data_IF_447801685048
#
_entry.id   IF_447801685048
#
_cell.length_a   1.000
_cell.length_b   1.000
_cell.length_c   1.000
_cell.angle_alpha   90.00
_cell.angle_beta   90.00
_cell.angle_gamma   90.00
#
_symmetry.space_group_name_H-M   'P 1'
#
loop_
_entity.id
_entity.type
_entity.pdbx_description
1 polymer ?
#
# COMPACT_ATOMS: atom_id res chain seq x y z
N UNK A 1 -2.06 -7.59 24.59
CA UNK A 1 -3.11 -7.77 24.91
C UNK A 1 -2.94 -9.37 26.00
N UNK A 2 -1.79 -10.22 25.79
CA UNK A 2 -1.45 -11.45 26.25
C UNK A 2 -0.97 -11.48 28.05
N UNK A 3 -1.08 -10.51 28.28
CA UNK A 3 -0.18 -10.02 29.55
C UNK A 3 -1.21 -10.03 30.46
N UNK A 4 -2.60 -10.49 30.73
CA UNK A 4 -3.36 -10.54 31.44
C UNK A 4 -4.52 -11.76 31.62
N UNK A 5 -3.64 -12.71 32.44
CA UNK A 5 -4.45 -13.98 33.23
C UNK A 5 -4.41 -14.66 32.37
N UNK A 6 -3.42 -15.54 31.55
CA UNK A 6 -3.24 -16.72 30.43
C UNK A 6 -2.33 -17.26 31.52
N UNK A 7 -2.77 -18.49 32.17
CA UNK A 7 -2.27 -19.60 32.83
C UNK A 7 -1.40 -20.40 31.88
N UNK A 8 -1.72 -20.62 30.60
CA UNK A 8 -1.31 -21.63 29.83
C UNK A 8 -1.70 -21.76 28.60
N UNK A 9 -1.28 -22.42 27.53
CA UNK A 9 -1.37 -22.76 26.11
C UNK A 9 -1.96 -23.90 25.82
N UNK A 10 -3.25 -24.15 24.96
CA UNK A 10 -4.16 -23.15 24.40
C UNK A 10 -5.09 -22.99 25.46
N UNK A 11 -5.91 -21.74 25.42
CA UNK A 11 -6.96 -21.24 26.04
C UNK A 11 -8.16 -20.83 25.12
N UNK A 12 -8.90 -21.45 25.44
CA UNK A 12 -10.35 -20.64 24.81
C UNK A 12 -11.00 -19.63 25.50
N UNK A 13 -11.25 -18.22 24.95
CA UNK A 13 -12.20 -17.07 25.94
C UNK A 13 -12.75 -16.73 25.01
N UNK A 14 -13.90 -16.42 25.98
CA UNK A 14 -15.53 -15.96 25.28
C UNK A 14 -15.73 -14.66 25.78
N UNK A 15 -16.52 -13.74 24.70
CA UNK A 15 -17.01 -12.10 25.14
C UNK A 15 -17.74 -12.00 25.10
N UNK A 16 -19.05 -11.49 25.45
CA UNK A 16 -19.76 -11.36 25.40
C UNK A 16 -20.35 -9.65 25.68
N UNK A 17 -20.74 -8.96 25.11
CA UNK A 17 -21.18 -7.66 24.41
C UNK A 17 -21.84 -7.24 26.64
N UNK A 18 -21.51 -6.91 27.21
CA UNK A 18 -21.93 -6.27 28.21
C UNK A 18 -21.74 -7.13 29.87
N UNK A 19 -21.72 -8.51 29.61
CA UNK A 19 -21.02 -9.29 30.69
C UNK A 19 -19.68 -9.15 30.96
N UNK A 20 -18.57 -8.14 30.48
CA UNK A 20 -17.37 -8.21 31.56
C UNK A 20 -17.60 -7.14 33.00
N UNK A 21 -17.79 -8.55 33.88
CA UNK A 21 -17.32 -8.36 34.96
C UNK A 21 -16.45 -7.13 35.49
N UNK A 22 -16.36 -6.39 36.09
CA UNK A 22 -15.33 -5.74 36.68
C UNK A 22 -14.88 -6.16 37.75
N UNK A 23 -13.75 -6.84 38.26
CA UNK A 23 -13.28 -6.91 39.41
C UNK A 23 -13.08 -5.64 40.06
N UNK A 24 -12.99 -5.61 41.69
CA UNK A 24 -12.50 -4.01 42.04
C UNK A 24 -11.23 -3.15 41.99
N UNK A 25 -10.39 -4.07 41.12
CA UNK A 25 -9.48 -3.62 40.71
C UNK A 25 -9.69 -3.09 39.73
N UNK A 26 -10.69 -2.50 38.64
CA UNK A 26 -11.06 -2.05 37.39
C UNK A 26 -10.54 -3.12 36.40
N UNK A 27 -10.22 -4.05 36.28
CA UNK A 27 -10.10 -5.03 35.49
C UNK A 27 -11.32 -5.79 34.23
N UNK A 28 -11.40 -5.75 33.58
CA UNK A 28 -12.35 -6.57 32.59
C UNK A 28 -11.73 -8.60 32.72
N UNK A 29 -12.55 -9.15 33.73
CA UNK A 29 -12.03 -10.80 33.56
C UNK A 29 -13.50 -11.31 32.47
N UNK A 30 -12.99 -11.90 31.76
CA UNK A 30 -13.68 -12.46 30.59
C UNK A 30 -13.78 -14.44 30.65
N UNK A 31 -14.92 -14.90 30.41
CA UNK A 31 -14.94 -16.15 30.87
C UNK A 31 -14.23 -16.98 29.89
N UNK A 32 -13.66 -18.05 30.77
CA UNK A 32 -12.76 -19.14 29.70
C UNK A 32 -13.50 -20.62 29.32
N UNK A 33 -13.30 -20.54 28.49
CA UNK A 33 -13.71 -22.35 27.99
C UNK A 33 -12.80 -23.08 28.97
N UNK A 34 -13.47 -24.15 29.53
CA UNK A 34 -12.68 -25.54 30.61
C UNK A 34 -13.43 -27.20 29.87
N UNK A 35 -13.95 -27.22 28.84
CA UNK A 35 -14.52 -28.13 28.52
C UNK A 35 -13.87 -28.72 27.38
N UNK A 36 -14.37 -30.00 27.30
CA UNK A 36 -13.75 -31.01 26.14
C UNK A 36 -12.99 -30.35 25.25
N UNK A 37 -12.29 -30.72 24.34
CA UNK A 37 -11.75 -30.14 23.31
C UNK A 37 -12.20 -30.23 21.84
N UNK A 38 -12.85 -31.68 22.01
CA UNK A 38 -13.33 -32.46 20.76
C UNK A 38 -14.55 -31.34 19.74
N UNK A 39 -14.48 -32.07 18.25
CA UNK A 39 -15.28 -30.58 17.68
C UNK A 39 -16.44 -30.48 17.89
N UNK A 40 -17.21 -31.45 18.38
CA UNK A 40 -18.97 -31.70 18.31
C UNK A 40 -19.15 -31.08 19.73
N UNK A 41 -18.37 -31.13 21.03
CA UNK A 41 -18.18 -30.58 22.04
C UNK A 41 -18.30 -28.98 22.25
N UNK A 42 -17.01 -28.98 21.42
CA UNK A 42 -17.14 -26.96 21.26
C UNK A 42 -18.22 -26.31 20.49
N UNK A 43 -18.73 -26.94 19.66
CA UNK A 43 -19.38 -26.33 18.51
C UNK A 43 -21.12 -26.50 19.13
N UNK A 44 -21.40 -27.60 19.99
CA UNK A 44 -22.13 -27.90 20.43
C UNK A 44 -22.74 -26.85 21.77
N UNK A 45 -21.26 -26.44 22.36
CA UNK A 45 -21.24 -25.80 23.33
C UNK A 45 -21.40 -23.81 22.76
N UNK A 46 -20.57 -23.42 21.76
CA UNK A 46 -20.69 -22.82 21.13
C UNK A 46 -22.23 -22.21 20.73
N UNK A 47 -23.00 -23.14 20.34
CA UNK A 47 -24.40 -22.98 19.89
C UNK A 47 -25.11 -22.69 20.73
N UNK A 48 -25.33 -23.45 21.97
CA UNK A 48 -25.35 -23.22 23.25
C UNK A 48 -25.12 -21.68 23.77
N UNK A 49 -24.20 -21.16 23.54
CA UNK A 49 -23.74 -19.46 24.01
C UNK A 49 -24.87 -19.02 22.96
N UNK A 50 -24.53 -18.97 22.07
CA UNK A 50 -25.33 -18.09 20.65
C UNK A 50 -27.06 -17.99 21.03
N UNK A 51 -27.64 -18.95 21.24
CA UNK A 51 -28.89 -19.16 21.45
C UNK A 51 -29.97 -18.29 22.72
N UNK A 52 -29.02 -17.90 23.67
CA UNK A 52 -29.56 -17.10 25.05
C UNK A 52 -29.71 -15.49 24.20
N UNK A 53 -29.14 -15.12 23.24
CA UNK A 53 -29.25 -14.15 23.25
C UNK A 53 -30.64 -13.07 22.52
N UNK A 54 -31.51 -12.66 23.10
CA UNK A 54 -32.37 -12.38 22.46
C UNK A 54 -31.85 -11.57 20.85
N UNK A 55 -32.34 -11.52 20.18
CA UNK A 55 -33.10 -10.33 18.52
C UNK A 55 -33.01 -9.29 18.76
N UNK A 56 -33.52 -9.35 20.10
CA UNK A 56 -34.41 -7.75 20.83
C UNK A 56 -33.35 -6.81 20.88
N UNK A 57 -32.06 -7.29 20.97
CA UNK A 57 -30.92 -6.00 21.80
C UNK A 57 -30.97 -4.66 20.33
N UNK A 58 -31.75 -4.61 19.21
CA UNK A 58 -31.69 -3.87 18.22
C UNK A 58 -32.66 -3.03 18.53
N UNK A 59 -33.45 -2.93 19.65
CA UNK A 59 -34.89 -2.27 19.73
C UNK A 59 -34.97 -1.67 21.05
N UNK A 60 -33.84 -1.61 21.86
CA UNK A 60 -33.98 -0.72 23.25
C UNK A 60 -32.98 0.26 23.56
N UNK A 61 -32.12 0.56 22.91
CA UNK A 61 -31.15 1.78 22.41
C UNK A 61 -31.32 2.82 21.10
N UNK A 62 -32.68 3.22 20.90
CA UNK A 62 -33.20 4.54 20.45
C UNK A 62 -33.52 5.17 21.25
N UNK A 63 -32.62 5.76 21.88
CA UNK A 63 -32.12 7.23 22.78
C UNK A 63 -31.42 8.18 22.12
N UNK A 64 -32.02 9.30 22.30
CA UNK A 64 -31.02 10.37 21.18
C UNK A 64 -29.71 11.39 20.93
N UNK A 65 -29.56 12.03 19.76
CA UNK A 65 -28.60 12.40 19.64
C UNK A 65 -27.23 11.64 19.23
N UNK A 66 -26.78 11.62 18.33
CA UNK A 66 -25.58 12.36 17.45
C UNK A 66 -24.75 11.25 16.34
N UNK A 67 -24.49 12.74 15.13
CA UNK A 67 -24.07 12.49 14.19
C UNK A 67 -22.95 11.32 13.69
N UNK A 68 -23.25 10.03 13.77
CA UNK A 68 -22.73 9.03 13.62
C UNK A 68 -22.54 8.28 12.22
N UNK A 69 -21.51 8.24 11.72
CA UNK A 69 -20.67 7.56 10.46
C UNK A 69 -21.59 6.05 10.43
N UNK A 70 -21.76 5.45 9.80
CA UNK A 70 -22.31 4.46 9.04
C UNK A 70 -21.39 3.39 9.39
N UNK A 71 -21.34 2.76 10.96
CA UNK A 71 -20.77 1.58 10.89
C UNK A 71 -21.10 0.47 10.69
N UNK A 72 -21.36 0.03 9.65
CA UNK A 72 -22.22 -1.06 8.92
C UNK A 72 -21.11 -2.59 9.28
N UNK A 73 -21.26 -3.17 10.47
CA UNK A 73 -20.69 -3.88 11.05
C UNK A 73 -20.59 -5.11 9.97
N UNK A 74 -19.59 -5.60 9.22
CA UNK A 74 -19.38 -6.88 7.82
C UNK A 74 -20.02 -7.73 8.22
N UNK A 75 -20.80 -8.79 7.71
CA UNK A 75 -21.26 -9.84 7.80
C UNK A 75 -19.64 -10.50 7.74
N UNK A 76 -19.71 -12.10 8.82
CA UNK A 76 -18.65 -12.73 8.90
C UNK A 76 -18.71 -13.37 7.27
N UNK A 77 -17.38 -13.23 6.58
CA UNK A 77 -17.46 -14.30 5.41
C UNK A 77 -18.13 -15.32 5.74
N UNK A 78 -18.85 -16.08 4.43
CA UNK A 78 -18.91 -17.47 4.63
C UNK A 78 -18.01 -18.48 4.12
N UNK A 79 -16.57 -17.79 4.09
CA UNK A 79 -15.94 -19.14 3.51
C UNK A 79 -14.27 -18.43 4.11
N UNK A 80 -13.51 -20.07 4.92
CA UNK A 80 -12.51 -19.91 5.70
C UNK A 80 -11.40 -18.66 5.28
N UNK A 81 -10.85 -18.17 5.79
CA UNK A 81 -10.05 -17.19 5.18
C UNK A 81 -8.82 -16.64 6.60
N UNK A 82 -8.07 -16.60 6.89
CA UNK A 82 -7.12 -15.31 7.79
C UNK A 82 -6.83 -14.34 7.05
N UNK A 83 -6.76 -12.79 8.00
CA UNK A 83 -6.47 -11.92 7.08
C UNK A 83 -5.02 -11.41 8.19
N UNK A 84 -3.63 -11.47 7.62
CA UNK A 84 -2.63 -11.00 8.30
C UNK A 84 -2.29 -9.92 7.95
N UNK A 85 -2.14 -8.97 9.32
CA UNK A 85 -1.40 -7.74 9.45
C UNK A 85 -0.55 -7.63 9.92
N UNK A 86 0.36 -6.68 9.62
CA UNK A 86 1.58 -6.42 11.10
C UNK A 86 2.53 -5.79 10.15
N UNK A 87 3.62 -5.50 11.13
CA UNK A 87 5.07 -5.18 10.34
C UNK A 87 6.10 -6.02 10.78
N UNK A 88 7.24 -6.22 10.08
CA UNK A 88 8.61 -7.62 10.72
C UNK A 88 10.21 -6.58 10.60
N UNK A 89 10.43 -6.48 11.84
CA UNK A 89 11.93 -5.75 11.34
C UNK A 89 12.77 -6.95 11.14
N UNK A 90 13.54 -7.08 9.72
CA UNK A 90 14.56 -8.34 9.00
C UNK A 90 15.73 -6.81 9.20
N UNK A 91 16.73 -7.77 9.34
CA UNK A 91 17.90 -7.49 8.27
C UNK A 91 17.82 -6.89 6.92
N UNK A 92 18.51 -6.13 6.60
CA UNK A 92 18.64 -5.78 5.03
C UNK A 92 19.90 -6.93 4.16
N UNK A 93 19.46 -8.09 4.42
CA UNK A 93 19.72 -8.83 3.23
C UNK A 93 19.08 -9.80 2.39
N UNK A 94 18.99 -10.28 1.44
CA UNK A 94 18.49 -11.54 0.93
C UNK A 94 17.41 -12.44 1.72
N UNK A 95 16.40 -12.75 1.23
CA UNK A 95 15.66 -13.00 2.51
C UNK A 95 14.19 -13.74 1.93
N UNK A 96 13.61 -14.86 2.70
CA UNK A 96 12.14 -15.25 2.57
C UNK A 96 11.03 -15.33 3.89
N UNK A 97 10.55 -14.57 2.80
CA UNK A 97 9.00 -14.50 3.95
C UNK A 97 8.18 -15.85 3.45
N UNK A 98 7.97 -16.87 4.41
CA UNK A 98 6.79 -17.94 3.91
C UNK A 98 5.56 -18.22 4.74
N UNK A 99 4.57 -17.63 4.30
CA UNK A 99 3.46 -18.46 4.81
C UNK A 99 2.90 -19.91 4.81
N UNK A 100 2.80 -20.65 6.06
CA UNK A 100 2.42 -22.04 5.90
C UNK A 100 1.84 -22.24 6.91
N UNK A 101 0.99 -23.44 6.50
CA UNK A 101 0.72 -24.15 7.66
C UNK A 101 1.41 -25.05 8.50
N UNK A 102 1.82 -24.89 9.63
CA UNK A 102 3.23 -25.60 10.39
C UNK A 102 2.53 -25.97 11.82
N UNK A 103 2.43 -27.04 12.47
CA UNK A 103 2.26 -27.97 13.61
C UNK A 103 3.60 -28.78 14.01
N UNK A 104 3.62 -28.65 15.20
CA UNK A 104 4.72 -29.69 15.89
C UNK A 104 3.93 -31.17 16.15
N UNK A 105 2.89 -31.11 16.26
CA UNK A 105 1.52 -32.40 16.71
C UNK A 105 0.95 -32.70 15.84
N UNK A 106 0.84 -32.25 14.60
CA UNK A 106 0.15 -32.04 13.52
C UNK A 106 0.28 -32.09 12.24
N UNK A 107 0.01 -33.70 10.80
CA UNK A 107 0.23 -33.53 9.87
C UNK A 107 -1.09 -32.84 9.44
N UNK A 108 -1.00 -32.45 8.20
CA UNK A 108 -1.67 -31.41 6.97
C UNK A 108 -1.88 -32.01 6.02
N UNK A 109 -2.99 -32.23 5.48
CA UNK A 109 -3.41 -32.54 4.02
C UNK A 109 -2.86 -31.89 3.35
N UNK A 110 -1.94 -31.76 2.18
CA UNK A 110 -1.75 -30.84 1.14
C UNK A 110 -2.42 -30.72 0.14
N UNK A 111 -3.28 -31.39 -0.14
CA UNK A 111 -4.32 -31.55 -1.06
C UNK A 111 -5.77 -30.64 -0.62
N UNK A 112 -5.81 -30.35 0.50
CA UNK A 112 -6.92 -29.84 1.38
C UNK A 112 -6.76 -27.92 1.13
N UNK A 113 -5.31 -27.90 1.43
CA UNK A 113 -4.59 -26.75 1.34
C UNK A 113 -5.02 -25.63 0.40
N UNK A 114 -5.60 -24.82 0.71
CA UNK A 114 -6.05 -23.29 -0.05
C UNK A 114 -4.67 -22.86 0.43
N UNK A 115 -3.77 -21.91 -0.98
CA UNK A 115 -2.91 -20.70 -0.60
C UNK A 115 -3.41 -19.61 -1.61
N UNK A 116 -4.03 -19.85 -1.82
CA UNK A 116 -5.61 -18.84 -2.42
C UNK A 116 -5.05 -17.52 -1.74
N UNK A 117 -5.24 -15.99 -2.38
CA UNK A 117 -4.78 -15.26 -1.37
C UNK A 117 -4.53 -13.67 -2.14
N UNK A 118 -4.83 -12.71 -1.64
CA UNK A 118 -5.18 -11.22 -2.13
C UNK A 118 -4.00 -10.26 -1.15
N UNK A 119 -3.31 -9.45 -2.18
CA UNK A 119 -2.61 -8.91 -1.35
C UNK A 119 -2.55 -7.46 -1.39
N UNK A 120 -3.54 -7.11 -0.18
CA UNK A 120 -3.76 -5.28 -0.04
C UNK A 120 -2.56 -4.66 -0.14
N UNK A 121 -1.59 -4.75 0.82
CA UNK A 121 -0.20 -3.88 1.14
C UNK A 121 1.26 -4.61 1.83
N UNK A 122 2.00 -4.48 0.62
CA UNK A 122 3.12 -4.52 1.04
C UNK A 122 3.90 -3.51 0.40
N UNK A 123 4.74 -3.22 1.71
CA UNK A 123 5.77 -2.33 1.47
C UNK A 123 7.30 -2.52 2.65
N UNK A 124 8.20 -2.18 1.71
CA UNK A 124 9.19 -2.16 2.71
C UNK A 124 10.19 -1.00 2.75
N UNK A 125 11.10 -0.91 4.15
CA UNK A 125 10.67 0.53 4.49
C UNK A 125 10.26 1.49 5.75
N UNK A 126 10.46 2.79 5.90
CA UNK A 126 9.31 3.52 7.07
C UNK A 126 8.53 4.05 6.25
N UNK A 127 7.07 3.75 7.02
CA UNK A 127 6.09 4.41 6.41
C UNK A 127 5.95 5.98 6.27
N UNK A 128 5.91 6.44 5.16
CA UNK A 128 5.89 7.85 4.96
C UNK A 128 5.19 8.73 4.86
N UNK A 129 4.55 10.03 5.71
CA UNK A 129 3.32 10.19 5.73
C UNK A 129 2.75 10.82 4.96
N UNK A 130 1.63 11.27 4.74
CA UNK A 130 0.62 11.57 3.32
C UNK A 130 1.17 13.04 3.20
N UNK A 131 1.90 13.81 3.95
CA UNK A 131 2.40 15.02 3.34
C UNK A 131 3.30 15.07 3.06
N UNK A 132 4.36 14.21 3.33
CA UNK A 132 6.00 13.64 2.87
C UNK A 132 5.67 12.82 1.84
N UNK A 133 4.80 12.21 1.35
CA UNK A 133 4.27 11.40 -0.03
C UNK A 133 4.22 12.42 -0.62
N UNK A 134 3.34 13.11 -0.96
CA UNK A 134 2.62 14.23 -1.52
C UNK A 134 4.05 15.30 -2.30
N UNK A 135 4.88 15.81 -1.16
CA UNK A 135 6.11 16.32 -1.68
C UNK A 135 7.12 15.28 -2.39
N UNK A 136 7.25 14.05 -2.31
CA UNK A 136 8.16 13.27 -3.22
C UNK A 136 7.04 12.80 -4.67
N UNK A 137 6.26 12.79 -4.57
CA UNK A 137 5.41 12.91 -5.76
C UNK A 137 5.47 13.80 -6.68
N UNK A 138 5.57 15.04 -6.08
CA UNK A 138 5.66 16.83 -6.55
C UNK A 138 7.11 16.26 -7.60
N UNK A 139 8.18 15.66 -6.62
CA UNK A 139 9.46 15.71 -7.37
C UNK A 139 10.14 14.92 -8.15
N UNK A 140 9.19 13.69 -7.79
CA UNK A 140 9.29 12.32 -8.74
C UNK A 140 7.96 11.89 -9.32
N UNK A 141 7.33 12.41 -10.22
CA UNK A 141 6.39 11.95 -11.00
C UNK A 141 6.40 10.71 -11.51
N UNK A 142 7.93 10.00 -11.25
CA UNK A 142 7.94 8.97 -12.21
C UNK A 142 7.86 7.28 -10.99
N UNK A 143 8.53 7.94 -10.25
CA UNK A 143 8.49 7.35 -8.71
C UNK A 143 7.37 7.07 -8.15
N UNK A 144 6.32 7.90 -8.29
CA UNK A 144 4.97 7.60 -7.83
C UNK A 144 3.78 6.60 -8.60
N UNK A 145 4.37 5.90 -9.00
CA UNK A 145 3.41 4.99 -9.82
C UNK A 145 3.24 3.69 -9.33
N UNK A 146 2.10 3.47 -8.04
CA UNK A 146 2.12 2.14 -7.21
C UNK A 146 3.24 1.76 -6.67
N UNK A 147 3.82 2.48 -5.45
CA UNK A 147 4.40 2.10 -4.59
C UNK A 147 4.57 0.19 -4.25
N UNK A 148 3.22 -0.07 -4.45
CA UNK A 148 2.86 -1.60 -4.17
C UNK A 148 2.40 -2.29 -5.94
N UNK A 149 3.50 -2.89 -5.98
CA UNK A 149 3.50 -3.45 -7.33
C UNK A 149 2.11 -4.81 -7.29
N UNK A 150 2.08 -5.18 -5.97
CA UNK A 150 1.15 -6.34 -6.13
C UNK A 150 0.02 -6.22 -4.93
N UNK A 151 -0.46 -4.93 -4.87
CA UNK A 151 -2.26 -4.39 -4.28
C UNK A 151 -2.91 -4.36 -5.03
N UNK A 152 -4.20 -5.18 -4.68
CA UNK A 152 -5.42 -5.64 -4.69
C UNK A 152 -5.24 -6.55 -6.07
N UNK A 153 -3.85 -7.17 -6.36
CA UNK A 153 -4.00 -8.78 -7.25
C UNK A 153 -4.43 -9.80 -6.31
N UNK A 154 -5.23 -10.66 -7.08
CA UNK A 154 -5.40 -11.77 -6.35
C UNK A 154 -5.09 -13.30 -7.34
N UNK A 155 -4.56 -13.88 -6.20
CA UNK A 155 -3.95 -15.04 -6.69
C UNK A 155 -4.26 -16.60 -6.28
N UNK A 156 -4.95 -17.52 -7.13
CA UNK A 156 -5.88 -18.76 -6.97
C UNK A 156 -5.11 -19.82 -6.98
N UNK A 157 -4.99 -20.63 -6.26
CA UNK A 157 -4.68 -22.03 -6.66
C UNK A 157 -5.45 -22.53 -7.74
N UNK A 158 -6.81 -22.50 -7.90
CA UNK A 158 -7.54 -22.74 -8.31
C UNK A 158 -7.58 -22.61 -9.94
N UNK A 159 -7.13 -23.02 -10.85
CA UNK A 159 -6.89 -22.51 -12.63
C UNK A 159 -7.70 -23.36 -13.13
N UNK A 160 -8.76 -23.22 -13.51
CA UNK A 160 -9.68 -23.87 -14.56
C UNK A 160 -8.89 -23.92 -16.57
N UNK A 161 -7.96 -25.26 -16.39
CA UNK A 161 -7.75 -25.13 -17.83
C UNK A 161 -7.19 -26.88 -17.74
N UNK A 162 -8.01 -27.22 -18.17
CA UNK A 162 -7.89 -28.63 -19.00
C UNK A 162 -7.62 -30.03 -17.84
N UNK A 163 -8.38 -30.37 -17.18
CA UNK A 163 -8.67 -32.01 -16.49
C UNK A 163 -7.20 -32.64 -15.35
N UNK A 164 -6.37 -31.65 -14.68
CA UNK A 164 -5.65 -31.90 -13.46
C UNK A 164 -6.02 -30.54 -12.13
N UNK A 165 -6.89 -31.57 -11.18
CA UNK A 165 -6.71 -30.64 -10.39
C UNK A 165 -5.48 -30.64 -9.62
N UNK A 166 -4.91 -29.32 -9.60
CA UNK A 166 -3.22 -29.43 -8.78
C UNK A 166 -3.66 -29.58 -7.57
N UNK A 167 -3.50 -30.46 -7.00
CA UNK A 167 -3.70 -30.99 -5.20
C UNK A 167 -2.22 -30.17 -4.69
N UNK A 168 -1.65 -29.07 -4.94
CA UNK A 168 -0.40 -28.83 -3.78
C UNK A 168 0.41 -27.60 -4.41
N UNK A 169 -0.48 -26.60 -5.32
CA UNK A 169 -0.13 -25.39 -5.90
C UNK A 169 0.77 -24.75 -4.75
N UNK A 170 1.81 -24.54 -4.42
CA UNK A 170 2.59 -23.47 -3.69
C UNK A 170 2.96 -21.58 -4.36
N UNK A 171 2.81 -20.96 -4.03
CA UNK A 171 2.55 -19.37 -4.87
C UNK A 171 4.17 -18.90 -4.43
N UNK A 172 4.13 -18.32 -4.83
CA UNK A 172 6.16 -17.83 -5.48
C UNK A 172 5.85 -16.53 -5.56
N UNK A 173 6.15 -15.10 -4.84
CA UNK A 173 6.35 -14.18 -5.45
C UNK A 173 8.01 -13.92 -5.73
N UNK A 174 8.40 -12.84 -6.38
CA UNK A 174 10.20 -12.65 -6.70
C UNK A 174 9.75 -11.43 -6.39
N UNK A 175 10.73 -10.55 -5.26
CA UNK A 175 10.07 -9.48 -4.94
C UNK A 175 11.96 -8.71 -5.19
N UNK A 176 12.30 -7.81 -6.46
CA UNK A 176 13.75 -7.07 -5.88
C UNK A 176 13.12 -5.80 -5.83
N UNK A 177 13.66 -5.23 -4.65
CA UNK A 177 13.85 -4.09 -3.95
C UNK A 177 14.90 -3.27 -4.32
N UNK A 178 14.63 -1.89 -4.70
CA UNK A 178 15.23 -0.97 -4.96
C UNK A 178 15.36 0.24 -4.10
N UNK A 179 16.68 0.81 -3.88
CA UNK A 179 16.38 1.90 -2.62
C UNK A 179 16.55 3.34 -3.68
N UNK A 180 15.58 3.73 -3.09
CA UNK A 180 15.38 5.63 -3.93
C UNK A 180 15.77 6.43 -2.46
N UNK A 181 16.38 7.31 -2.61
CA UNK A 181 16.84 8.08 -1.83
C UNK A 181 16.33 9.75 -2.77
N UNK A 182 15.59 10.46 -1.96
CA UNK A 182 15.31 11.79 -2.71
C UNK A 182 15.88 12.65 -1.80
N UNK A 183 16.49 13.62 -1.95
CA UNK A 183 16.97 15.10 -1.63
C UNK A 183 16.60 16.07 -1.76
N UNK A 184 15.68 16.39 -1.07
CA UNK A 184 14.60 17.74 -1.38
C UNK A 184 15.40 19.04 -0.46
N UNK A 185 15.95 20.37 -1.73
CA UNK A 185 16.54 21.12 -0.68
C UNK A 185 15.27 22.40 -0.75
N UNK A 186 14.81 22.34 0.63
CA UNK A 186 14.01 23.52 1.11
C UNK A 186 15.22 24.48 0.64
N UNK A 187 14.47 25.96 0.58
CA UNK A 187 15.03 27.14 0.12
C UNK A 187 15.23 27.69 2.31
N UNK A 188 16.69 27.35 1.94
CA UNK A 188 17.17 27.55 3.54
C UNK A 188 17.23 26.59 4.65
N UNK A 189 16.79 25.53 4.44
CA UNK A 189 16.97 24.72 5.31
C UNK A 189 17.76 23.22 4.75
N UNK A 190 18.10 22.53 6.05
CA UNK A 190 19.05 21.29 5.79
C UNK A 190 18.18 20.32 4.96
N UNK A 191 19.05 19.96 4.07
CA UNK A 191 18.91 18.60 2.89
C UNK A 191 18.46 17.70 3.52
N UNK A 192 16.77 17.57 3.54
CA UNK A 192 16.25 16.31 4.01
C UNK A 192 15.94 15.15 3.05
N UNK A 193 16.72 14.20 3.56
CA UNK A 193 17.08 13.16 2.95
C UNK A 193 15.76 12.03 3.19
N UNK A 194 15.14 11.70 2.29
CA UNK A 194 14.00 10.58 2.32
C UNK A 194 14.18 9.44 1.79
N UNK A 195 14.39 7.94 1.99
CA UNK A 195 14.55 6.91 1.98
C UNK A 195 13.72 6.39 1.71
N UNK A 196 12.76 5.74 0.61
CA UNK A 196 12.20 5.43 -0.13
C UNK A 196 12.38 4.36 -0.63
N UNK A 197 11.59 2.76 -0.48
CA UNK A 197 12.25 1.24 -1.03
C UNK A 197 11.11 0.99 -2.46
N UNK A 198 11.23 1.17 -3.09
CA UNK A 198 10.66 0.62 -4.42
C UNK A 198 10.92 -0.68 -4.48
N UNK A 199 9.83 -2.35 -5.59
CA UNK A 199 10.36 -3.00 -5.56
C UNK A 199 9.30 -3.42 -6.72
N UNK A 200 10.03 -4.33 -7.60
CA UNK A 200 9.28 -5.20 -8.67
C UNK A 200 9.18 -6.56 -8.16
N UNK A 201 8.12 -7.12 -8.80
CA UNK A 201 7.42 -8.26 -8.46
C UNK A 201 6.91 -9.26 -9.65
N UNK A 202 7.62 -10.63 -9.65
CA UNK A 202 7.15 -11.19 -10.50
C UNK A 202 6.42 -12.43 -9.72
N UNK A 203 5.48 -13.27 -10.19
CA UNK A 203 5.01 -14.56 -9.12
C UNK A 203 4.61 -15.43 -10.15
N UNK A 204 4.82 -16.40 -9.89
CA UNK A 204 5.01 -17.88 -10.55
C UNK A 204 4.30 -18.97 -9.32
N UNK A 205 3.74 -19.96 -10.05
CA UNK A 205 2.93 -20.75 -9.31
C UNK A 205 3.60 -22.14 -9.63
N UNK A 206 3.48 -22.91 -8.69
CA UNK A 206 5.08 -24.45 -8.33
C UNK A 206 4.47 -25.32 -7.94
N UNK A 207 3.95 -26.06 -8.37
CA UNK A 207 3.89 -27.02 -8.50
C UNK A 207 4.80 -28.20 -7.14
N UNK A 208 4.48 -28.52 -6.11
CA UNK A 208 5.86 -29.09 -4.92
C UNK A 208 5.03 -30.53 -4.25
N UNK A 209 6.01 -31.03 -4.20
CA UNK A 209 5.45 -32.24 -2.99
C UNK A 209 5.61 -31.92 -1.56
N UNK A 210 5.87 -30.93 -1.09
CA UNK A 210 5.99 -30.30 -0.04
C UNK A 210 4.60 -29.15 0.45
N UNK A 211 4.33 -29.34 1.63
CA UNK A 211 3.46 -28.08 2.32
C UNK A 211 3.08 -27.02 1.22
N UNK A 212 2.24 -26.94 0.76
CA UNK A 212 1.63 -25.83 0.10
C UNK A 212 2.15 -24.75 0.74
N UNK A 213 2.51 -23.52 0.19
CA UNK A 213 3.09 -22.05 0.46
C UNK A 213 2.83 -21.29 0.20
N UNK A 214 2.52 -19.69 0.54
CA UNK A 214 2.75 -18.65 -0.27
C UNK A 214 4.16 -18.25 0.13
N UNK A 215 4.89 -18.02 -1.02
CA UNK A 215 6.42 -17.55 -0.49
C UNK A 215 6.86 -16.24 -0.87
N UNK A 216 7.46 -15.07 -0.46
CA UNK A 216 7.62 -14.00 -0.55
C UNK A 216 9.19 -13.95 -0.57
N UNK A 217 9.71 -14.26 -1.83
CA UNK A 217 11.29 -13.89 -2.05
C UNK A 217 11.76 -12.63 -2.14
N UNK A 218 12.74 -12.19 -1.09
CA UNK A 218 12.85 -10.51 -1.70
C UNK A 218 14.60 -10.64 -1.69
N UNK A 219 14.73 -9.90 -2.79
CA UNK A 219 16.48 -9.28 -3.06
C UNK A 219 16.53 -7.84 -2.77
N UNK A 220 17.32 -7.42 -2.22
CA UNK A 220 18.06 -5.81 -2.49
C UNK A 220 18.72 -5.58 -3.73
N UNK A 221 18.48 -4.80 -4.63
CA UNK A 221 19.41 -4.19 -5.52
C UNK A 221 20.85 -3.98 -5.01
N UNK A 222 22.20 -4.34 -5.95
CA UNK A 222 22.81 -3.60 -5.64
C UNK A 222 22.86 -2.03 -6.44
N UNK A 223 21.88 -1.90 -6.80
CA UNK A 223 21.87 -0.33 -7.36
C UNK A 223 21.16 0.78 -6.63
N UNK A 224 21.51 1.61 -5.85
CA UNK A 224 20.44 3.16 -5.37
C UNK A 224 19.82 3.99 -6.36
N UNK A 225 19.22 4.42 -6.40
CA UNK A 225 18.71 5.70 -7.23
C UNK A 225 18.78 6.71 -5.98
N UNK A 226 19.29 8.13 -6.68
CA UNK A 226 19.63 9.41 -5.91
C UNK A 226 18.67 10.13 -6.66
N UNK A 227 18.03 10.96 -6.26
CA UNK A 227 17.11 11.84 -6.81
C UNK A 227 17.29 13.24 -6.53
N UNK A 228 17.82 14.18 -6.79
CA UNK A 228 18.64 15.80 -6.49
C UNK A 228 17.87 16.48 -7.40
N UNK A 229 17.13 17.53 -6.56
CA UNK A 229 16.61 19.12 -7.26
C UNK A 229 18.09 19.51 -7.93
N UNK A 230 18.40 20.17 -9.08
CA UNK A 230 19.03 21.01 -9.43
C UNK A 230 18.36 22.17 -9.65
N UNK A 231 18.13 23.52 -9.40
CA UNK A 231 18.05 24.74 -9.72
C UNK A 231 18.47 25.16 -10.31
N UNK A 232 17.87 25.47 -11.30
CA UNK A 232 18.65 27.08 -12.34
C UNK A 232 18.87 27.78 -11.77
N UNK A 233 19.79 28.81 -12.01
CA UNK A 233 20.15 30.03 -11.76
C UNK A 233 19.79 30.71 -11.89
N UNK A 234 19.39 32.28 -10.79
CA UNK A 234 18.48 33.13 -10.85
C UNK A 234 19.20 33.80 -12.90
N UNK A 235 20.12 34.05 -13.06
CA UNK A 235 21.07 34.29 -14.17
C UNK A 235 20.40 33.94 -15.30
N UNK A 236 20.21 32.75 -15.42
CA UNK A 236 19.54 32.23 -16.56
C UNK A 236 18.46 32.73 -16.49
N UNK A 237 17.39 33.23 -15.61
CA UNK A 237 16.04 33.91 -15.84
C UNK A 237 16.52 35.29 -16.67
N UNK A 238 17.45 35.85 -16.30
CA UNK A 238 17.76 37.42 -16.51
C UNK A 238 18.12 37.13 -18.10
N UNK A 239 19.24 36.32 -18.14
CA UNK A 239 19.50 36.02 -19.78
C UNK A 239 18.45 36.03 -20.67
N UNK A 240 17.49 34.90 -20.16
CA UNK A 240 15.78 34.81 -20.97
C UNK A 240 15.04 36.10 -20.88
N UNK A 241 15.14 36.98 -19.82
CA UNK A 241 14.15 37.70 -20.07
C UNK A 241 15.20 39.05 -21.01
N UNK A 242 16.32 39.10 -21.09
CA UNK A 242 16.75 39.94 -22.04
C UNK A 242 16.46 39.65 -23.39
N UNK A 243 16.94 38.30 -23.89
CA UNK A 243 16.37 38.14 -24.64
C UNK A 243 15.48 38.05 -25.58
N UNK A 244 14.55 38.42 -24.71
CA UNK A 244 12.59 38.06 -25.18
C UNK A 244 13.16 39.60 -24.90
N UNK A 245 13.69 40.57 -24.61
CA UNK A 245 13.17 42.02 -25.03
C UNK A 245 14.24 42.76 -26.26
N UNK A 246 15.47 41.83 -26.00
CA UNK A 246 16.10 42.19 -27.38
C UNK A 246 15.62 42.00 -28.43
N UNK A 247 14.92 40.66 -28.26
CA UNK A 247 14.18 39.88 -29.67
C UNK A 247 13.24 41.07 -30.14
N UNK A 248 12.21 41.65 -29.18
CA UNK A 248 10.80 42.36 -29.42
C UNK A 248 11.60 43.30 -29.95
N UNK A 249 12.94 44.05 -29.56
CA UNK A 249 13.02 45.34 -29.99
C UNK A 249 13.78 45.70 -31.75
N UNK A 250 14.65 44.13 -32.14
CA UNK A 250 14.98 43.82 -33.09
C UNK A 250 13.69 43.41 -34.15
N UNK A 251 12.91 43.04 -33.85
CA UNK A 251 11.92 42.59 -34.62
C UNK A 251 10.98 43.63 -35.18
N UNK A 252 10.61 44.92 -33.89
CA UNK A 252 10.53 45.67 -34.30
C UNK A 252 11.09 46.87 -35.45
N UNK A 253 11.98 47.19 -34.70
CA UNK A 253 13.14 47.58 -35.64
C UNK A 253 12.85 47.39 -37.16
N UNK A 254 13.11 46.04 -37.30
CA UNK A 254 12.94 45.68 -38.50
C UNK A 254 11.82 45.67 -39.12
N UNK A 255 10.47 45.61 -38.88
CA UNK A 255 9.08 46.23 -39.26
C UNK A 255 8.84 47.71 -39.52
N UNK A 256 9.50 48.02 -38.56
CA UNK A 256 9.50 50.12 -39.07
C UNK A 256 10.29 49.96 -40.17
N UNK A 257 11.52 49.69 -39.96
CA UNK A 257 12.39 50.10 -41.42
C UNK A 257 12.07 49.37 -42.64
N UNK A 258 11.45 48.15 -42.80
CA UNK A 258 10.31 47.63 -44.14
C UNK A 258 9.32 48.90 -44.58
N UNK A 259 8.50 49.15 -43.31
CA UNK A 259 7.69 49.90 -43.25
C UNK A 259 7.17 50.99 -43.85
N UNK A 260 8.92 51.81 -43.08
CA UNK A 260 9.01 53.16 -43.66
C UNK A 260 9.66 53.08 -45.36
N UNK A 261 10.15 52.28 -45.97
CA UNK A 261 11.18 52.32 -47.11
C UNK A 261 9.96 51.89 -48.19
N UNK A 262 9.04 51.10 -47.76
CA UNK A 262 7.59 50.57 -48.65
C UNK A 262 6.98 52.02 -48.62
N UNK A 263 6.44 52.75 -47.81
CA UNK A 263 5.71 54.17 -47.47
C UNK A 263 6.45 54.74 -48.74
N UNK A 264 7.99 55.34 -48.35
CA UNK A 264 8.62 56.02 -49.23
C UNK A 264 9.02 55.42 -50.43
N UNK A 265 8.75 54.25 -51.09
CA UNK A 265 8.87 54.06 -52.01
C UNK A 265 7.00 54.31 -53.09
N UNK A 266 6.66 53.86 -52.35
CA UNK A 266 5.20 54.31 -52.82
C UNK A 266 4.48 55.51 -52.76
N UNK A 267 5.34 56.32 -52.21
CA UNK A 267 5.33 57.93 -52.15
C UNK A 267 6.41 58.18 -53.29
N UNK A 268 7.27 57.88 -53.69
CA UNK A 268 7.96 58.27 -55.10
C UNK A 268 7.28 57.68 -56.07
N UNK A 269 6.99 56.64 -56.68
CA UNK A 269 6.06 55.58 -57.42
C UNK A 269 4.66 56.87 -58.00
N UNK A 270 4.11 57.51 -56.67
CA UNK A 270 3.21 58.21 -56.63
C UNK A 270 3.32 59.32 -57.50
N UNK A 271 4.65 60.07 -57.39
CA UNK A 271 5.15 61.36 -57.22
C UNK A 271 5.46 61.22 -58.38
N UNK A 272 5.44 60.34 -59.38
CA UNK A 272 5.65 60.02 -60.49
C UNK A 272 7.48 60.33 -61.65
N UNK A 273 8.47 60.66 -59.98
CA UNK A 273 9.71 60.65 -60.38
C UNK A 273 10.27 59.16 -60.76
N UNK A 274 10.41 58.76 -61.77
CA UNK A 274 11.36 57.77 -62.29
C UNK A 274 12.50 58.00 -62.18
N UNK A 275 13.90 57.11 -61.89
CA UNK A 275 14.97 57.80 -61.76
C UNK A 275 15.55 58.20 -60.30
#
# INVERSE_FOLDING_TARGET
MCRKHIQGYPSIRIFRKGSDIRDDNGHHDHESYYGDRDTDTLVATMEALVSPVPKESKKLLMGDNDNGTNDTKRPAPLTGGCRIEGFVRVKKVPGNLVISARSGSHSFDPSQMNMSHVISHLSFGKRISSKMLSEVTKLTPYLGGSIDRLKDRVYMTQVTQHDVVNTNVTIEHYLQIVKTEVISRRYGRENKLIEEYEYTAHSSLVQSINIPAAKFHFELSPMMVLVTENPRSFSHFITNVCAIIGGVFTVAGILDSVLHNTLRLIKKVELGKNY
#
